data_IF_956207112377
#
_entry.id   IF_956207112377
#
_cell.length_a   1.000
_cell.length_b   1.000
_cell.length_c   1.000
_cell.angle_alpha   90.00
_cell.angle_beta   90.00
_cell.angle_gamma   90.00
#
_symmetry.space_group_name_H-M   'P 1'
#
loop_
_entity.id
_entity.type
_entity.pdbx_description
1 polymer ?
#
# COMPACT_ATOMS: atom_id res chain seq x y z
N UNK A 1 20.74 13.59 -16.85
CA UNK A 1 20.24 12.82 -15.99
C UNK A 1 18.84 12.33 -16.33
N UNK A 2 18.72 10.45 -16.58
CA UNK A 2 17.96 10.25 -16.56
C UNK A 2 17.06 10.57 -14.69
N UNK A 3 15.54 10.73 -14.67
CA UNK A 3 15.10 10.77 -13.23
C UNK A 3 15.67 9.11 -12.46
N UNK A 4 16.09 9.16 -11.89
CA UNK A 4 15.54 8.43 -10.49
C UNK A 4 14.31 7.85 -10.55
N UNK A 5 13.81 6.61 -10.77
CA UNK A 5 12.88 5.89 -10.21
C UNK A 5 12.81 5.14 -9.00
N UNK A 6 11.47 5.06 -8.47
CA UNK A 6 11.87 4.66 -7.22
C UNK A 6 10.62 3.49 -6.90
N UNK A 7 10.11 2.07 -6.37
CA UNK A 7 9.32 1.37 -5.73
C UNK A 7 8.41 2.00 -4.87
N UNK A 8 7.28 2.31 -4.76
CA UNK A 8 6.91 2.44 -3.67
C UNK A 8 5.75 1.50 -3.33
N UNK A 9 6.10 0.80 -2.03
CA UNK A 9 5.46 -0.54 -1.91
C UNK A 9 4.83 -0.16 -0.72
N UNK A 10 3.77 -0.45 -0.16
CA UNK A 10 2.90 -0.17 0.72
C UNK A 10 1.91 -1.62 1.27
N UNK A 11 1.42 -1.43 2.23
CA UNK A 11 0.54 -2.87 2.70
C UNK A 11 -0.89 -2.00 3.42
N UNK A 12 -1.90 -2.40 2.62
CA UNK A 12 -3.22 -2.27 3.29
C UNK A 12 -4.13 -3.57 3.22
N UNK A 13 -5.19 -3.32 4.28
CA UNK A 13 -6.47 -4.16 4.53
C UNK A 13 -7.02 -3.69 2.42
N UNK A 14 -7.89 -5.82 2.47
CA UNK A 14 -7.92 -5.80 1.43
C UNK A 14 -9.30 -4.96 0.59
N UNK A 15 -10.13 -4.54 1.70
CA UNK A 15 -10.95 -3.74 1.45
C UNK A 15 -10.53 -1.99 0.85
N UNK A 16 -9.79 -1.69 1.22
CA UNK A 16 -9.31 -0.29 0.96
C UNK A 16 -8.34 -0.18 0.25
N UNK A 17 -7.73 -1.32 -0.76
CA UNK A 17 -6.62 -1.48 -1.58
C UNK A 17 -7.02 -0.17 -2.82
N UNK A 18 -8.01 -1.16 -3.30
CA UNK A 18 -8.91 0.29 -4.76
C UNK A 18 -8.70 1.23 -4.03
N UNK A 19 -9.20 2.10 -3.49
CA UNK A 19 -9.22 3.33 -2.92
C UNK A 19 -8.25 4.02 -2.78
N UNK A 20 -7.64 3.67 -2.00
CA UNK A 20 -6.12 4.09 -2.23
C UNK A 20 -5.55 4.60 -3.44
N UNK A 21 -5.59 2.70 -4.22
CA UNK A 21 -4.55 3.18 -5.39
C UNK A 21 -5.46 4.49 -6.13
N UNK A 22 -6.98 4.44 -6.67
CA UNK A 22 -7.72 5.62 -7.08
C UNK A 22 -7.04 6.78 -6.78
N UNK A 23 -7.01 7.01 -5.40
CA UNK A 23 -6.45 8.79 -4.82
C UNK A 23 -5.61 8.93 -5.49
N UNK A 24 -4.14 7.92 -5.08
CA UNK A 24 -3.05 8.32 -5.73
C UNK A 24 -2.80 8.24 -7.45
N UNK A 25 -3.32 7.56 -8.06
CA UNK A 25 -3.79 7.73 -9.58
C UNK A 25 -4.21 8.99 -9.87
N UNK A 26 -5.21 9.69 -8.90
CA UNK A 26 -6.02 10.63 -9.12
C UNK A 26 -5.32 12.11 -8.88
N UNK A 27 -4.73 12.05 -7.74
CA UNK A 27 -3.69 13.17 -7.44
C UNK A 27 -2.60 13.22 -7.80
N UNK A 28 -2.00 12.16 -8.33
CA UNK A 28 -0.13 12.29 -9.21
C UNK A 28 -0.57 11.07 -10.10
N UNK A 29 -1.25 11.45 -11.65
CA UNK A 29 -1.28 10.62 -12.96
C UNK A 29 -0.07 10.92 -13.83
N UNK A 30 0.78 11.82 -13.38
CA UNK A 30 1.90 12.02 -14.30
C UNK A 30 2.96 10.87 -13.74
N UNK A 31 3.33 10.34 -12.82
CA UNK A 31 4.28 10.05 -11.63
C UNK A 31 3.87 9.01 -11.02
N UNK A 32 2.75 8.81 -10.11
CA UNK A 32 2.50 7.20 -9.82
C UNK A 32 1.74 6.52 -11.06
N UNK A 33 2.51 5.70 -11.11
CA UNK A 33 1.79 4.15 -11.42
C UNK A 33 2.07 4.56 -13.51
N UNK A 34 2.62 5.46 -13.58
CA UNK A 34 2.75 6.11 -15.35
C UNK A 34 4.12 5.03 -16.08
N UNK A 35 3.70 4.01 -17.00
CA UNK A 35 4.87 3.65 -17.58
C UNK A 35 4.57 4.14 -19.10
N UNK A 36 5.69 4.39 -19.76
CA UNK A 36 4.91 4.75 -21.07
C UNK A 36 3.87 5.27 -21.47
N UNK A 37 3.18 4.39 -22.09
CA UNK A 37 1.67 5.17 -22.35
C UNK A 37 0.68 4.32 -21.66
N UNK A 38 1.17 3.28 -20.53
CA UNK A 38 0.68 3.01 -19.23
C UNK A 38 -0.08 3.66 -18.90
N UNK A 39 -1.29 3.93 -17.24
CA UNK A 39 -2.06 4.89 -16.32
C UNK A 39 -2.16 3.22 -15.69
N UNK A 40 -2.22 4.03 -14.55
CA UNK A 40 -2.99 3.69 -13.09
C UNK A 40 -2.12 1.78 -12.73
N UNK A 41 -0.73 1.77 -13.18
CA UNK A 41 -0.15 0.70 -12.91
C UNK A 41 0.36 0.44 -11.96
N UNK A 42 -0.11 -0.59 -11.22
CA UNK A 42 0.30 -1.27 -9.96
C UNK A 42 0.46 -3.20 -10.22
N UNK A 43 1.28 -3.67 -9.09
CA UNK A 43 1.22 -5.33 -8.75
C UNK A 43 0.58 -5.06 -7.46
N UNK A 44 -0.11 -5.69 -7.27
CA UNK A 44 -0.85 -6.18 -5.86
C UNK A 44 -0.99 -7.56 -5.68
N UNK A 45 -0.12 -8.15 -4.67
CA UNK A 45 -0.19 -9.67 -4.38
C UNK A 45 -0.95 -9.63 -2.60
N UNK A 46 -1.62 -10.81 -2.52
CA UNK A 46 -2.12 -11.05 -1.17
C UNK A 46 -1.43 -11.73 -0.27
N UNK A 47 -1.19 -11.38 0.91
CA UNK A 47 -0.63 -11.96 2.19
C UNK A 47 -1.03 -11.38 4.10
N UNK A 48 0.29 -11.66 4.54
CA UNK A 48 -0.62 -12.03 6.09
C UNK A 48 0.72 -11.29 6.36
N UNK A 49 -0.25 -9.77 6.99
CA UNK A 49 0.76 -8.67 8.12
C UNK A 49 0.46 -9.24 9.96
N UNK A 50 1.90 -9.13 10.42
CA UNK A 50 2.14 -9.23 11.76
C UNK A 50 2.74 -8.21 12.30
N UNK A 51 1.33 -8.25 13.94
CA UNK A 51 2.25 -7.06 14.61
C UNK A 51 1.39 -7.56 16.14
N UNK A 52 2.33 -6.64 17.25
CA UNK A 52 1.60 -6.61 18.28
C UNK A 52 1.43 -5.19 18.98
N UNK A 53 0.44 -4.79 19.17
CA UNK A 53 -0.09 -3.23 19.58
C UNK A 53 0.55 -2.67 20.74
N UNK A 54 1.46 -2.07 20.87
CA UNK A 54 1.95 -1.93 22.45
C UNK A 54 0.95 -0.99 23.01
N UNK A 55 1.12 -0.69 24.62
CA UNK A 55 0.77 0.44 25.37
C UNK A 55 0.62 1.45 24.63
N UNK A 56 -0.32 2.18 24.67
CA UNK A 56 -0.39 3.54 24.29
C UNK A 56 -0.80 3.45 22.81
N UNK A 57 -0.99 2.49 22.10
CA UNK A 57 -1.66 2.82 20.60
C UNK A 57 -3.05 2.33 20.30
N UNK A 58 -3.45 2.99 19.21
CA UNK A 58 -4.73 3.05 18.89
C UNK A 58 -4.82 2.40 17.44
N UNK A 59 -5.09 1.26 17.77
CA UNK A 59 -4.62 0.17 16.09
C UNK A 59 -5.66 0.20 16.05
N UNK A 60 -5.83 0.16 14.10
CA UNK A 60 -7.27 -0.12 13.14
C UNK A 60 -7.61 -1.46 13.27
N UNK A 61 -7.12 -2.11 14.01
CA UNK A 61 -7.23 -4.26 14.23
C UNK A 61 -6.19 -4.10 15.05
N UNK A 62 -7.12 -5.13 15.87
CA UNK A 62 -5.78 -6.17 17.20
C UNK A 62 -6.05 -5.33 18.30
N UNK A 63 -5.47 -6.24 19.19
CA UNK A 63 -5.56 -5.62 20.79
C UNK A 63 -4.22 -5.30 21.01
N UNK A 64 -3.59 -3.89 22.35
CA UNK A 64 -2.94 -4.02 23.06
C UNK A 64 -2.40 -5.75 23.63
N UNK A 65 -0.53 -5.44 23.66
CA UNK A 65 -0.25 -6.91 24.25
C UNK A 65 -0.08 -8.17 23.11
N UNK A 66 -1.32 -8.05 22.66
CA UNK A 66 -1.59 -9.33 21.55
C UNK A 66 -1.31 -9.55 19.86
N UNK A 67 -0.07 -10.60 19.61
CA UNK A 67 0.21 -11.11 18.64
C UNK A 67 -1.10 -11.24 17.48
N UNK A 68 -1.26 -10.36 16.72
CA UNK A 68 -2.48 -9.95 15.40
C UNK A 68 -1.86 -10.61 14.20
N UNK A 69 -2.68 -11.11 13.53
CA UNK A 69 -2.59 -11.24 12.06
C UNK A 69 -3.32 -10.91 11.08
N UNK A 70 -3.87 -10.58 9.90
CA UNK A 70 -4.14 -10.25 9.41
C UNK A 70 -4.15 -10.05 7.54
N UNK A 71 -5.23 -10.45 6.94
CA UNK A 71 -5.14 -10.21 5.75
C UNK A 71 -4.84 -9.18 4.93
N UNK A 72 -3.55 -8.95 3.79
CA UNK A 72 -3.41 -7.38 3.48
C UNK A 72 -3.32 -7.65 2.17
N UNK A 73 -3.01 -6.68 1.61
CA UNK A 73 -2.35 -6.65 0.13
C UNK A 73 -1.10 -6.07 0.17
N UNK A 74 0.35 -6.41 -0.18
CA UNK A 74 1.35 -5.58 -0.73
C UNK A 74 0.84 -5.22 -1.72
N UNK A 75 1.36 -3.95 -2.09
CA UNK A 75 0.99 -3.06 -3.04
C UNK A 75 2.30 -2.73 -3.62
N UNK A 76 2.54 -2.72 -5.23
CA UNK A 76 3.78 -2.04 -5.49
C UNK A 76 3.94 -1.32 -6.86
N UNK A 77 4.22 -0.11 -6.68
CA UNK A 77 3.75 0.93 -7.67
C UNK A 77 4.87 1.91 -8.06
N UNK A 78 5.15 2.11 -8.97
CA UNK A 78 6.40 2.80 -10.18
C UNK A 78 5.99 4.44 -9.52
N UNK A 79 7.44 4.89 -9.25
CA UNK A 79 6.99 6.77 -9.08
C UNK A 79 8.07 7.27 -9.35
#
# INVERSE_FOLDING_TARGET
MSPSRFKLVFFSPIAHTNVILNQLFYKYPSNVGRIGKYENCAFITPGTGEFRPTVGCNPFSGSVGELTHVEEHRVEVLV
#
